data_IF_628947935266
#
_entry.id   IF_628947935266
#
_cell.length_a   1.000
_cell.length_b   1.000
_cell.length_c   1.000
_cell.angle_alpha   90.00
_cell.angle_beta   90.00
_cell.angle_gamma   90.00
#
_symmetry.space_group_name_H-M   'P 1'
#
loop_
_entity.id
_entity.type
_entity.pdbx_description
1 polymer ?
#
# COMPACT_ATOMS: atom_id res chain seq x y z
N UNK A 1 12.29 0.19 -41.14
CA UNK A 1 12.68 1.13 -39.82
C UNK A 1 11.31 0.51 -38.76
N UNK A 2 11.67 -0.75 -37.86
CA UNK A 2 10.94 -1.39 -37.58
C UNK A 2 10.76 -0.86 -36.26
N UNK A 3 9.74 -0.06 -35.76
CA UNK A 3 9.67 -0.17 -34.51
C UNK A 3 8.71 -1.40 -33.77
N UNK A 4 9.82 -1.98 -32.64
CA UNK A 4 9.43 -2.51 -32.17
C UNK A 4 8.41 -2.37 -31.25
N UNK A 5 7.28 -2.24 -30.34
CA UNK A 5 6.05 -1.85 -29.71
C UNK A 5 6.46 -3.52 -28.96
N UNK A 6 7.10 -3.33 -27.73
CA UNK A 6 7.23 -3.70 -26.67
C UNK A 6 5.90 -4.01 -25.69
N UNK A 7 5.06 -4.74 -26.22
CA UNK A 7 3.91 -5.26 -25.24
C UNK A 7 4.25 -5.76 -24.00
N UNK A 8 4.16 -4.26 -23.08
CA UNK A 8 4.59 -4.64 -21.69
C UNK A 8 2.89 -5.74 -21.03
N UNK A 9 3.12 -6.82 -20.64
CA UNK A 9 2.34 -7.82 -20.80
C UNK A 9 2.18 -7.21 -19.22
N UNK A 10 0.95 -6.17 -19.08
CA UNK A 10 0.43 -5.51 -17.73
C UNK A 10 -0.13 -6.74 -17.45
N UNK A 11 0.17 -8.30 -16.65
CA UNK A 11 0.22 -9.28 -16.25
C UNK A 11 -0.11 -8.36 -14.60
N UNK A 12 -1.49 -8.31 -14.47
CA UNK A 12 -1.51 -7.91 -12.73
C UNK A 12 -1.02 -9.41 -12.40
N UNK A 13 0.08 -9.07 -11.59
CA UNK A 13 0.96 -9.96 -10.98
C UNK A 13 0.54 -9.92 -9.29
N UNK A 14 -0.56 -11.12 -8.95
CA UNK A 14 -0.68 -10.92 -7.87
C UNK A 14 0.28 -11.28 -6.77
N UNK A 15 0.45 -9.72 -6.15
CA UNK A 15 1.62 -9.64 -5.28
C UNK A 15 2.12 -10.36 -4.18
N UNK A 16 2.39 -11.93 -4.04
CA UNK A 16 2.75 -12.23 -3.31
C UNK A 16 3.38 -11.89 -1.68
N UNK A 17 2.68 -12.35 -0.66
CA UNK A 17 3.43 -11.46 0.75
C UNK A 17 4.90 -11.79 0.76
N UNK A 18 5.56 -13.09 0.47
CA UNK A 18 6.86 -12.80 0.26
C UNK A 18 7.74 -12.62 -0.41
N UNK A 19 7.25 -11.73 -1.95
CA UNK A 19 7.62 -10.67 -2.99
C UNK A 19 7.95 -9.94 -2.64
N UNK A 20 7.08 -9.30 -1.62
CA UNK A 20 6.81 -7.70 -0.96
C UNK A 20 8.22 -7.97 -0.26
N UNK A 21 8.56 -8.33 0.66
CA UNK A 21 9.58 -8.76 1.69
C UNK A 21 10.95 -8.64 0.83
N UNK A 22 10.80 -10.10 0.00
CA UNK A 22 12.38 -10.41 -0.35
C UNK A 22 13.29 -9.61 -1.62
N UNK A 23 12.06 -8.52 -2.66
CA UNK A 23 12.43 -7.96 -3.94
C UNK A 23 12.56 -6.23 -3.28
N UNK A 24 13.86 -6.27 -3.08
CA UNK A 24 14.32 -4.56 -2.24
C UNK A 24 13.47 -3.59 -3.09
N UNK A 25 13.43 -3.83 -4.22
CA UNK A 25 13.12 -2.40 -5.31
C UNK A 25 11.73 -2.49 -5.16
N UNK A 26 10.47 -3.41 -4.67
CA UNK A 26 9.07 -3.81 -4.69
C UNK A 26 8.90 -2.61 -3.31
N UNK A 27 9.90 -3.18 -2.65
CA UNK A 27 9.81 -3.09 -1.15
C UNK A 27 10.08 -1.13 -0.97
N UNK A 28 10.72 -0.77 -1.29
CA UNK A 28 11.53 0.69 -1.54
C UNK A 28 10.13 0.95 -2.31
N UNK A 29 9.77 0.87 -3.22
CA UNK A 29 8.16 1.37 -4.41
C UNK A 29 7.21 1.85 -2.93
N UNK A 30 6.89 0.39 -2.04
CA UNK A 30 5.47 1.10 -1.38
C UNK A 30 6.16 1.35 -0.17
N UNK A 31 7.18 1.64 0.29
CA UNK A 31 7.70 2.29 1.06
C UNK A 31 7.26 3.99 0.83
N UNK A 32 8.10 4.59 -0.30
CA UNK A 32 7.62 5.61 -0.85
C UNK A 32 6.12 6.03 -0.98
N UNK A 33 5.70 5.24 -1.30
CA UNK A 33 4.05 5.19 -1.63
C UNK A 33 3.59 5.89 0.24
N UNK A 34 4.04 4.94 1.17
CA UNK A 34 3.90 5.09 2.66
C UNK A 34 4.01 6.52 2.90
N UNK A 35 5.67 6.92 2.66
CA UNK A 35 5.71 8.48 2.49
C UNK A 35 4.73 9.26 2.14
N UNK A 36 4.22 9.07 1.38
CA UNK A 36 3.55 10.07 0.60
C UNK A 36 2.12 9.71 1.58
N UNK A 37 1.48 9.10 1.61
CA UNK A 37 0.42 8.66 2.18
C UNK A 37 -0.24 9.49 3.51
N UNK A 38 1.31 9.42 4.24
CA UNK A 38 1.40 10.04 5.92
C UNK A 38 1.98 11.77 5.81
N UNK A 39 2.13 12.00 4.06
CA UNK A 39 1.73 13.56 3.92
C UNK A 39 1.12 13.51 3.18
N UNK A 40 -0.26 13.19 2.88
CA UNK A 40 -1.49 13.40 2.27
C UNK A 40 -2.35 14.17 3.44
N UNK A 41 -2.36 14.08 4.26
CA UNK A 41 -3.09 15.28 5.32
C UNK A 41 -4.48 14.71 5.47
N UNK A 42 -5.41 15.31 4.82
CA UNK A 42 -6.95 14.63 5.56
C UNK A 42 -7.41 13.39 4.41
N UNK A 43 -6.67 13.27 3.71
CA UNK A 43 -6.66 12.09 2.43
C UNK A 43 -6.41 10.73 3.47
N UNK A 44 -5.93 10.41 4.51
CA UNK A 44 -5.56 9.81 5.19
C UNK A 44 -6.12 9.72 6.63
N UNK A 45 -6.62 8.62 7.49
CA UNK A 45 -7.17 8.94 8.77
C UNK A 45 -6.08 9.32 9.94
N UNK A 46 -6.53 10.22 10.98
CA UNK A 46 -5.69 10.36 11.85
C UNK A 46 -4.29 9.80 12.33
N UNK A 47 -4.78 8.49 12.86
CA UNK A 47 -3.63 7.11 12.96
C UNK A 47 -2.48 6.84 12.02
N UNK A 48 -2.53 7.51 11.29
CA UNK A 48 -1.77 7.44 9.76
C UNK A 48 -1.16 8.80 9.22
N UNK A 49 -1.45 9.86 9.81
CA UNK A 49 -1.00 11.01 9.54
C UNK A 49 0.54 11.35 9.80
N UNK A 50 2.04 11.60 9.49
CA UNK A 50 2.92 12.12 9.99
C UNK A 50 3.50 10.13 10.27
N UNK A 51 2.95 9.08 10.19
CA UNK A 51 3.63 8.20 10.47
C UNK A 51 3.50 6.92 9.26
N UNK A 52 4.15 6.99 8.44
CA UNK A 52 4.96 6.32 7.14
C UNK A 52 5.38 4.89 7.60
N UNK A 53 5.60 4.33 8.58
CA UNK A 53 5.28 3.20 9.32
C UNK A 53 4.01 2.39 9.19
N UNK A 54 3.63 3.29 9.97
CA UNK A 54 1.59 2.45 9.72
C UNK A 54 1.20 2.84 8.68
N UNK A 55 1.54 3.67 7.76
CA UNK A 55 0.89 3.58 6.26
C UNK A 55 1.17 2.43 5.78
N UNK A 56 2.22 1.91 5.95
CA UNK A 56 3.17 1.02 5.09
C UNK A 56 2.48 -0.19 5.65
N UNK A 57 1.54 -0.76 6.27
CA UNK A 57 0.87 -1.84 7.01
C UNK A 57 -0.54 -1.97 5.95
N UNK A 58 -1.10 -0.67 5.81
CA UNK A 58 -2.03 -0.53 4.74
C UNK A 58 -1.90 -1.02 3.36
N UNK A 59 -0.54 -0.26 2.81
CA UNK A 59 0.00 -0.42 1.44
C UNK A 59 0.42 -1.66 1.31
N UNK A 60 0.85 -2.64 1.83
CA UNK A 60 0.98 -3.54 1.81
C UNK A 60 -0.18 -4.44 1.54
N UNK A 61 -1.26 -4.23 2.20
CA UNK A 61 -2.41 -5.05 2.48
C UNK A 61 -3.31 -4.26 1.61
N UNK A 62 -3.47 -3.21 0.61
CA UNK A 62 -3.71 -3.13 -0.52
C UNK A 62 -3.43 -3.32 -1.52
N UNK A 63 -1.75 -3.58 -1.55
CA UNK A 63 -1.15 -4.28 -2.67
C UNK A 63 -1.36 -6.27 -2.73
N UNK A 64 -1.80 -6.54 -1.81
CA UNK A 64 -2.19 -8.13 -1.87
C UNK A 64 -3.46 -8.13 -2.46
N UNK A 65 -4.50 -7.26 -1.60
CA UNK A 65 -5.73 -7.21 -2.58
C UNK A 65 -5.87 -6.31 -3.90
N UNK A 66 -5.02 -5.98 -4.16
CA UNK A 66 -5.14 -5.49 -5.70
C UNK A 66 -6.13 -4.22 -5.58
N UNK A 67 -5.83 -3.23 -4.29
CA UNK A 67 -6.88 -2.42 -3.92
C UNK A 67 -6.15 -1.23 -4.14
N UNK A 68 -6.95 0.25 -4.35
CA UNK A 68 -6.00 1.20 -3.81
C UNK A 68 -5.43 1.39 -2.00
N UNK A 69 -4.57 1.67 -2.08
CA UNK A 69 -4.25 2.22 -1.15
C UNK A 69 -5.31 3.13 0.31
N UNK A 70 -5.43 4.12 -0.50
CA UNK A 70 -6.22 5.31 0.04
C UNK A 70 -7.70 4.83 0.87
N UNK A 71 -8.51 3.90 -0.09
CA UNK A 71 -9.31 3.63 -0.28
C UNK A 71 -9.31 2.57 1.13
N UNK A 72 -8.55 1.48 1.00
CA UNK A 72 -8.52 0.87 2.50
C UNK A 72 -8.14 1.57 3.62
N UNK A 73 -7.39 3.04 3.53
CA UNK A 73 -7.04 3.32 4.88
C UNK A 73 -7.96 3.86 5.37
N UNK A 74 -8.91 4.53 4.56
CA UNK A 74 -10.58 5.07 4.58
C UNK A 74 -11.20 4.19 5.66
N UNK A 75 -10.90 2.82 5.33
CA UNK A 75 -11.82 1.63 5.75
C UNK A 75 -11.06 1.09 7.35
N UNK A 76 -9.89 1.79 7.57
CA UNK A 76 -9.75 1.50 8.81
C UNK A 76 -9.98 2.12 10.10
N UNK A 77 -9.86 0.88 11.63
CA UNK A 77 -10.37 1.44 12.73
C UNK A 77 -9.38 1.27 13.24
N UNK A 78 -9.24 1.69 14.58
CA UNK A 78 -8.31 0.90 16.15
C UNK A 78 -9.60 0.14 16.70
N UNK A 79 -9.43 -1.01 16.91
CA UNK A 79 -10.05 -1.77 17.56
C UNK A 79 -9.96 -1.29 19.09
N UNK A 80 -10.60 -0.78 20.03
CA UNK A 80 -10.96 -0.45 21.21
C UNK A 80 -9.55 -0.07 21.57
N UNK A 81 -9.15 -0.14 23.06
CA UNK A 81 -7.62 0.26 23.87
C UNK A 81 -6.10 -1.07 23.38
N UNK A 82 -6.97 -1.59 22.19
CA UNK A 82 -5.92 -2.69 22.07
C UNK A 82 -4.81 -2.01 21.05
N UNK A 83 -5.12 -1.04 20.32
CA UNK A 83 -4.26 -0.45 19.29
C UNK A 83 -3.91 -1.12 17.94
N UNK A 84 -4.68 -2.47 17.88
CA UNK A 84 -4.91 -3.13 16.79
C UNK A 84 -5.63 -2.42 15.65
N UNK A 85 -4.97 -2.92 14.11
CA UNK A 85 -5.91 -2.25 13.17
C UNK A 85 -7.02 -3.23 12.92
N UNK A 86 -7.87 -2.81 12.65
CA UNK A 86 -8.78 -3.52 12.16
C UNK A 86 -8.99 -2.85 10.81
N UNK A 87 -9.84 -3.46 9.79
CA UNK A 87 -10.26 -3.14 8.30
C UNK A 87 -12.01 -3.74 8.40
N UNK A 88 -12.71 -2.68 7.72
CA UNK A 88 -13.98 -2.90 7.64
C UNK A 88 -14.23 -3.33 6.06
N UNK A 89 -14.71 -4.61 5.87
CA UNK A 89 -14.76 -5.54 4.62
C UNK A 89 -16.12 -5.01 4.15
#
# INVERSE_FOLDING_TARGET
MSTSIATTDNQTQKIDNVSILTNGELFNRLRTLSEVMANSGNFVPAHFRGKPESCMAVVMQAARWGMDPFAVAQKTFIVGDSGVLGYEA
#
